data_IF_400502645714
#
_entry.id   IF_400502645714
#
_cell.length_a   1.000
_cell.length_b   1.000
_cell.length_c   1.000
_cell.angle_alpha   90.00
_cell.angle_beta   90.00
_cell.angle_gamma   90.00
#
_symmetry.space_group_name_H-M   'P 1'
#
loop_
_entity.id
_entity.type
_entity.pdbx_description
1 polymer ?
#
# COMPACT_ATOMS: atom_id res chain seq x y z
N UNK A 1 -25.30 19.13 20.05
CA UNK A 1 -25.47 18.01 19.39
C UNK A 1 -24.51 18.38 18.09
N UNK A 2 -23.84 17.07 18.35
CA UNK A 2 -22.77 16.64 17.13
C UNK A 2 -23.51 17.30 15.91
N UNK A 3 -22.51 17.81 15.10
CA UNK A 3 -23.07 18.25 14.05
C UNK A 3 -23.85 17.22 12.96
N UNK A 4 -24.64 17.59 12.46
CA UNK A 4 -25.41 16.68 11.24
C UNK A 4 -24.25 16.42 10.23
N UNK A 5 -23.64 15.19 9.98
CA UNK A 5 -23.24 14.81 9.03
C UNK A 5 -24.17 14.45 7.57
N UNK A 6 -24.39 15.99 6.95
CA UNK A 6 -25.58 15.82 5.76
C UNK A 6 -25.10 15.00 4.44
N UNK A 7 -25.61 13.90 4.59
CA UNK A 7 -25.20 12.83 3.33
C UNK A 7 -24.31 11.50 3.37
N UNK A 8 -24.23 11.50 4.54
CA UNK A 8 -22.63 10.49 5.51
C UNK A 8 -21.89 10.77 4.20
N UNK A 9 -21.07 11.90 4.16
CA UNK A 9 -19.74 12.44 3.38
C UNK A 9 -18.78 11.63 3.81
N UNK A 10 -19.29 12.02 5.32
CA UNK A 10 -17.50 12.00 6.52
C UNK A 10 -17.36 10.35 6.08
N UNK A 11 -18.48 9.49 6.56
CA UNK A 11 -18.32 7.86 6.53
C UNK A 11 -18.05 7.12 5.25
N UNK A 12 -18.26 8.18 4.54
CA UNK A 12 -17.73 7.54 2.73
C UNK A 12 -16.23 7.66 2.56
N UNK A 13 -15.52 9.11 3.02
CA UNK A 13 -14.43 9.57 2.66
C UNK A 13 -14.12 8.40 4.01
N UNK A 14 -14.05 7.98 4.91
CA UNK A 14 -13.19 7.00 5.92
C UNK A 14 -13.71 5.81 5.39
N UNK A 15 -14.38 5.40 4.43
CA UNK A 15 -14.14 4.26 3.89
C UNK A 15 -13.40 4.16 2.83
N UNK A 16 -13.39 4.61 1.65
CA UNK A 16 -12.34 5.01 0.78
C UNK A 16 -10.48 5.27 1.47
N UNK A 17 -10.32 6.15 2.52
CA UNK A 17 -9.16 6.25 3.37
C UNK A 17 -9.51 4.60 3.47
N UNK A 18 -10.34 3.66 4.22
CA UNK A 18 -10.02 2.23 4.38
C UNK A 18 -9.71 1.81 3.67
N UNK A 19 -10.10 1.49 2.24
CA UNK A 19 -9.72 0.85 1.32
C UNK A 19 -8.36 1.31 0.42
N UNK A 20 -7.82 2.16 0.63
CA UNK A 20 -6.88 2.95 0.27
C UNK A 20 -5.15 2.59 1.48
N UNK A 21 -5.80 1.90 2.75
CA UNK A 21 -4.73 1.70 3.22
C UNK A 21 -4.28 -0.35 3.07
N UNK A 22 -5.02 -0.38 2.88
CA UNK A 22 -4.87 -1.98 2.34
C UNK A 22 -4.60 -2.13 1.01
N UNK A 23 -5.46 -1.56 0.19
CA UNK A 23 -5.26 -1.98 -1.36
C UNK A 23 -4.12 -1.95 -2.09
N UNK A 24 -3.21 -1.00 -1.70
CA UNK A 24 -1.88 -1.21 -2.17
C UNK A 24 -0.69 -2.06 -1.81
N UNK A 25 -1.31 -2.64 -0.45
CA UNK A 25 -0.99 -4.38 -0.07
C UNK A 25 -0.78 -5.13 -1.10
N UNK A 26 -2.67 -5.01 -0.88
CA UNK A 26 -3.12 -6.22 -1.91
C UNK A 26 -2.61 -6.80 -3.28
N UNK A 27 -2.26 -5.17 -4.12
CA UNK A 27 -2.35 -4.94 -5.42
C UNK A 27 -0.90 -5.62 -5.46
N UNK A 28 0.13 -5.22 -4.25
CA UNK A 28 1.71 -5.85 -4.35
C UNK A 28 1.56 -6.91 -4.13
N UNK A 29 1.14 -7.81 -3.36
CA UNK A 29 1.05 -9.27 -3.06
C UNK A 29 0.31 -10.27 -4.28
N UNK A 30 -0.71 -9.70 -5.10
CA UNK A 30 -1.42 -9.78 -6.04
C UNK A 30 -0.32 -10.36 -7.47
N UNK A 31 0.96 -9.13 -7.13
CA UNK A 31 1.66 -9.26 -8.65
C UNK A 31 3.02 -10.31 -8.24
N UNK A 32 2.90 -11.19 -7.55
CA UNK A 32 4.21 -12.35 -6.59
C UNK A 32 4.50 -12.73 -8.25
N UNK A 33 3.52 -13.63 -8.98
CA UNK A 33 3.83 -13.87 -10.61
C UNK A 33 5.02 -13.07 -11.57
N UNK A 34 4.84 -11.70 -11.27
CA UNK A 34 6.02 -10.73 -11.76
C UNK A 34 7.08 -10.09 -11.35
N UNK A 35 7.00 -11.03 -9.64
CA UNK A 35 8.61 -10.44 -9.21
C UNK A 35 9.57 -12.07 -9.43
N UNK A 36 8.38 -13.02 -9.24
CA UNK A 36 9.11 -14.37 -9.02
C UNK A 36 9.40 -15.36 -10.39
N UNK A 37 7.98 -14.96 -11.29
CA UNK A 37 8.27 -16.17 -12.31
C UNK A 37 8.48 -15.07 -14.20
N UNK A 38 8.38 -13.80 -13.92
CA UNK A 38 9.46 -13.21 -14.72
C UNK A 38 10.40 -11.98 -14.01
N UNK A 39 10.33 -11.58 -13.19
CA UNK A 39 11.91 -10.26 -12.82
C UNK A 39 12.86 -11.22 -12.23
N UNK A 40 12.66 -12.29 -11.53
CA UNK A 40 13.56 -12.88 -10.90
C UNK A 40 14.09 -14.19 -11.71
N UNK A 41 13.77 -14.63 -12.57
CA UNK A 41 13.42 -16.09 -13.58
C UNK A 41 14.97 -15.55 -14.53
N UNK A 42 16.03 -15.92 -14.20
CA UNK A 42 17.29 -15.33 -15.12
C UNK A 42 17.61 -16.83 -15.35
N UNK A 43 18.09 -16.71 -16.93
CA UNK A 43 18.69 -18.13 -17.05
C UNK A 43 20.00 -18.24 -16.51
N UNK A 44 21.18 -17.43 -15.91
CA UNK A 44 21.96 -17.94 -14.67
C UNK A 44 21.80 -17.74 -13.54
N UNK A 45 20.69 -18.65 -13.44
CA UNK A 45 20.14 -18.68 -11.98
C UNK A 45 21.13 -19.07 -10.78
N UNK A 46 21.84 -18.24 -9.74
CA UNK A 46 22.02 -18.77 -8.76
C UNK A 46 21.87 -19.50 -7.29
N UNK A 47 22.43 -20.15 -6.65
CA UNK A 47 21.07 -21.24 -5.52
C UNK A 47 20.86 -19.90 -4.61
N UNK A 48 21.54 -18.96 -4.25
CA UNK A 48 20.98 -17.61 -3.67
C UNK A 48 19.36 -17.35 -4.31
N UNK A 49 19.63 -16.97 -5.37
CA UNK A 49 18.13 -16.49 -6.31
C UNK A 49 17.01 -17.44 -6.35
N UNK A 50 17.43 -18.51 -6.47
CA UNK A 50 16.56 -19.41 -6.23
C UNK A 50 15.74 -19.80 -5.14
N UNK A 51 16.42 -19.38 -3.89
CA UNK A 51 15.82 -19.47 -2.73
C UNK A 51 15.17 -17.88 -2.39
N UNK A 52 15.55 -17.07 -2.76
CA UNK A 52 14.60 -15.43 -3.31
C UNK A 52 13.71 -15.70 -4.08
N UNK A 53 13.43 -16.47 -5.10
CA UNK A 53 12.07 -16.74 -5.67
C UNK A 53 11.23 -17.27 -4.95
N UNK A 54 12.08 -18.26 -4.19
CA UNK A 54 10.64 -19.62 -3.36
C UNK A 54 10.60 -18.97 -2.60
N UNK A 55 10.90 -18.25 -1.60
CA UNK A 55 10.78 -17.32 -0.45
C UNK A 55 10.54 -15.74 -0.20
N UNK A 56 9.99 -15.29 -1.80
CA UNK A 56 9.90 -13.68 -2.21
C UNK A 56 8.58 -13.36 -1.44
N UNK A 57 7.76 -13.85 -1.41
CA UNK A 57 6.02 -13.89 -0.25
C UNK A 57 6.76 -13.16 0.96
N UNK A 58 7.58 -14.80 2.04
CA UNK A 58 7.86 -14.80 3.14
C UNK A 58 8.74 -13.19 3.18
N UNK A 59 10.20 -13.46 2.48
CA UNK A 59 11.14 -11.98 2.36
C UNK A 59 9.98 -10.61 2.68
N UNK A 60 9.08 -10.93 1.68
CA UNK A 60 8.44 -9.32 1.21
C UNK A 60 7.73 -9.12 2.91
N UNK A 61 7.36 -10.15 3.47
CA UNK A 61 6.24 -10.02 4.37
C UNK A 61 7.05 -9.51 5.52
N UNK A 62 8.22 -10.09 5.70
CA UNK A 62 9.30 -9.68 7.05
C UNK A 62 9.72 -8.56 6.94
N UNK A 63 10.30 -8.06 6.02
CA UNK A 63 10.70 -6.83 5.40
C UNK A 63 9.81 -5.83 5.08
N UNK A 64 8.47 -6.14 5.10
CA UNK A 64 7.20 -5.49 5.33
C UNK A 64 6.98 -4.64 6.70
N UNK A 65 6.63 -6.05 7.73
CA UNK A 65 5.82 -5.86 8.79
C UNK A 65 6.93 -5.74 9.99
N UNK A 66 8.24 -6.31 9.79
CA UNK A 66 9.38 -6.33 11.02
C UNK A 66 9.26 -4.43 11.21
N UNK A 67 10.04 -3.50 9.84
CA UNK A 67 10.09 -2.26 10.41
C UNK A 67 8.91 -1.57 10.88
N UNK A 68 7.83 -1.75 10.11
CA UNK A 68 6.75 -1.32 10.31
C UNK A 68 6.47 -1.30 12.37
N UNK A 69 6.39 -2.70 12.54
CA UNK A 69 6.21 -2.81 13.95
C UNK A 69 7.55 -2.35 15.10
N UNK A 70 8.62 -2.01 14.72
CA UNK A 70 9.56 -1.72 15.13
C UNK A 70 9.59 -0.28 15.25
N UNK A 71 8.82 0.39 14.23
CA UNK A 71 8.78 1.92 14.35
C UNK A 71 7.74 2.91 15.09
N UNK A 72 6.69 1.62 14.86
CA UNK A 72 4.99 1.64 15.85
C UNK A 72 5.83 1.69 17.02
N UNK A 73 6.48 0.67 17.48
CA UNK A 73 6.98 0.85 19.32
C UNK A 73 7.59 2.09 19.19
N UNK A 74 8.73 1.85 18.40
CA UNK A 74 9.48 3.66 18.69
C UNK A 74 8.12 4.69 19.12
N UNK A 75 7.64 4.88 17.95
CA UNK A 75 6.66 6.17 18.07
C UNK A 75 5.78 5.75 19.46
N UNK A 76 5.07 4.81 19.89
CA UNK A 76 4.32 4.65 20.99
C UNK A 76 4.97 5.38 22.67
N UNK A 77 6.32 4.81 22.29
CA UNK A 77 7.44 5.36 23.87
C UNK A 77 7.94 6.91 23.10
N UNK A 78 7.85 7.14 22.14
CA UNK A 78 8.96 8.12 21.86
C UNK A 78 8.02 9.49 21.75
N UNK A 79 6.37 9.28 22.29
CA UNK A 79 5.32 10.30 22.24
C UNK A 79 5.50 11.82 21.49
N UNK A 80 5.57 11.47 20.59
CA UNK A 80 5.57 12.33 19.43
C UNK A 80 4.03 13.15 19.00
N UNK A 81 3.66 13.44 20.32
CA UNK A 81 2.51 15.04 19.92
C UNK A 81 2.34 16.05 19.40
N UNK A 82 3.46 15.99 18.06
CA UNK A 82 3.88 16.97 17.16
C UNK A 82 3.09 16.58 16.01
N UNK A 83 2.11 17.45 15.43
CA UNK A 83 1.77 17.40 13.79
C UNK A 83 0.18 17.51 13.99
N UNK A 84 -0.55 18.12 12.98
CA UNK A 84 -1.56 17.98 12.50
C UNK A 84 -1.90 16.99 11.91
N UNK A 85 -3.17 16.09 12.18
CA UNK A 85 -3.34 14.79 11.86
C UNK A 85 -3.32 14.11 10.24
N UNK A 86 -4.11 15.94 9.62
CA UNK A 86 -4.12 15.72 8.20
C UNK A 86 -3.06 15.99 7.73
N UNK A 87 -2.14 16.52 8.04
CA UNK A 87 -0.44 17.02 7.20
C UNK A 87 0.40 15.46 7.36
N UNK A 88 0.08 14.61 8.42
CA UNK A 88 0.89 13.35 8.60
C UNK A 88 0.12 12.42 7.57
N UNK A 89 -0.83 12.16 7.39
CA UNK A 89 -1.61 11.74 6.34
C UNK A 89 -1.26 12.34 4.73
N UNK A 90 -1.55 13.45 4.90
CA UNK A 90 -0.66 13.92 3.08
C UNK A 90 -0.08 13.25 2.70
N UNK A 91 1.08 13.65 3.68
CA UNK A 91 2.99 13.50 3.29
C UNK A 91 2.85 11.99 3.46
N UNK A 92 2.54 10.61 4.60
CA UNK A 92 2.14 9.48 4.32
C UNK A 92 1.43 8.81 2.55
N UNK A 93 0.44 9.98 2.38
CA UNK A 93 0.04 9.44 1.33
C UNK A 93 0.91 9.86 -0.20
N UNK A 94 1.78 10.62 0.01
CA UNK A 94 2.28 11.04 -1.11
C UNK A 94 3.75 10.31 -1.38
N UNK A 95 4.47 9.70 0.09
CA UNK A 95 5.51 8.99 -0.12
C UNK A 95 5.30 7.50 -0.30
N UNK A 96 3.84 7.09 0.17
CA UNK A 96 3.06 5.80 -0.50
C UNK A 96 3.17 6.27 -2.27
N UNK A 97 2.64 7.13 -2.74
CA UNK A 97 2.56 7.23 -3.91
C UNK A 97 3.84 7.01 -4.91
N UNK A 98 4.58 8.09 -4.58
CA UNK A 98 5.98 8.31 -4.90
C UNK A 98 6.38 6.66 -5.11
N UNK A 99 6.61 6.13 -4.28
CA UNK A 99 7.31 4.61 -4.19
C UNK A 99 6.55 3.69 -4.85
N UNK A 100 5.37 3.94 -5.20
CA UNK A 100 4.63 2.53 -6.45
C UNK A 100 4.91 3.38 -7.51
N UNK A 101 5.09 4.69 -7.89
CA UNK A 101 5.51 4.95 -9.05
C UNK A 101 7.12 4.85 -9.43
N UNK A 102 7.81 4.45 -8.49
CA UNK A 102 9.06 4.48 -9.02
C UNK A 102 8.82 2.45 -8.82
N UNK A 103 8.59 1.91 -7.65
CA UNK A 103 8.44 0.69 -8.48
C UNK A 103 7.56 0.33 -9.51
N UNK A 104 6.53 0.97 -10.24
CA UNK A 104 6.00 0.79 -11.42
C UNK A 104 7.35 1.19 -12.85
N UNK A 105 8.51 2.45 -12.74
CA UNK A 105 9.53 2.36 -13.23
C UNK A 105 10.73 1.35 -13.32
N UNK A 106 10.43 0.71 -12.22
CA UNK A 106 11.06 -0.63 -12.14
C UNK A 106 10.74 -1.46 -12.73
N UNK A 107 9.38 -1.82 -13.01
CA UNK A 107 8.34 -2.89 -13.88
C UNK A 107 8.60 -2.59 -15.25
N UNK A 108 9.02 -1.05 -15.83
CA UNK A 108 9.08 -1.31 -17.05
C UNK A 108 10.65 -1.21 -17.48
N UNK A 109 11.97 -1.20 -16.54
CA UNK A 109 13.43 -1.39 -17.12
C UNK A 109 13.48 -2.53 -16.86
N UNK A 110 14.49 -2.85 -17.80
CA UNK A 110 15.17 -4.15 -17.67
C UNK A 110 16.14 -4.34 -16.96
N UNK A 111 15.98 -5.55 -15.79
CA UNK A 111 16.44 -5.96 -14.42
C UNK A 111 17.68 -7.04 -15.11
N UNK A 112 17.48 -7.91 -16.16
CA UNK A 112 18.31 -9.31 -16.24
C UNK A 112 19.26 -9.10 -16.01
N UNK A 113 20.21 -8.38 -15.72
CA UNK A 113 21.72 -7.64 -15.34
C UNK A 113 22.18 -7.76 -14.21
N UNK A 114 20.91 -7.89 -13.12
CA UNK A 114 21.03 -7.21 -11.92
C UNK A 114 20.01 -7.87 -10.79
N UNK A 115 19.63 -8.90 -11.09
CA UNK A 115 18.53 -9.66 -10.27
C UNK A 115 18.36 -9.51 -9.03
N UNK A 116 19.38 -9.50 -8.25
CA UNK A 116 19.68 -9.77 -6.74
C UNK A 116 19.77 -8.48 -6.60
N UNK A 117 19.91 -6.97 -7.13
CA UNK A 117 20.25 -5.56 -6.66
C UNK A 117 18.47 -5.10 -7.14
N UNK A 118 17.50 -5.72 -8.16
CA UNK A 118 16.11 -5.56 -7.66
C UNK A 118 15.52 -6.52 -6.95
N UNK A 119 15.83 -7.03 -6.17
CA UNK A 119 15.05 -7.60 -5.43
C UNK A 119 15.61 -7.11 -4.23
N UNK A 120 16.69 -6.50 -3.64
CA UNK A 120 16.57 -5.95 -2.56
C UNK A 120 16.19 -4.06 -2.57
N UNK A 121 16.28 -3.75 -3.87
CA UNK A 121 15.65 -2.24 -3.76
C UNK A 121 13.77 -2.70 -3.59
N UNK A 122 13.41 -4.00 -4.17
CA UNK A 122 12.16 -3.79 -3.87
C UNK A 122 11.44 -4.02 -2.72
N UNK A 123 12.81 -4.63 -1.59
CA UNK A 123 12.48 -5.26 -0.33
C UNK A 123 12.15 -3.92 0.18
N UNK A 124 13.31 -3.09 0.19
CA UNK A 124 13.61 -1.63 0.69
C UNK A 124 12.17 -0.98 0.08
N UNK A 125 12.01 -1.06 -0.75
CA UNK A 125 10.28 -0.17 -1.36
C UNK A 125 9.65 -0.51 -0.44
N UNK A 126 8.60 -2.26 -0.21
CA UNK A 126 8.33 -2.46 0.50
C UNK A 126 8.06 -2.24 1.82
N UNK A 127 9.09 -1.71 2.57
CA UNK A 127 9.29 -1.74 4.20
C UNK A 127 9.37 -0.39 4.04
N UNK A 128 9.89 0.69 3.22
CA UNK A 128 9.23 2.44 3.09
C UNK A 128 7.81 2.20 2.96
N UNK A 129 7.15 1.57 2.42
CA UNK A 129 5.65 1.30 2.20
C UNK A 129 4.74 1.08 3.10
N UNK A 130 4.99 0.22 3.79
CA UNK A 130 4.21 -0.40 4.99
C UNK A 130 4.41 0.63 6.23
N UNK A 131 6.27 1.03 6.89
CA UNK A 131 6.12 2.15 7.54
C UNK A 131 5.25 2.92 7.35
N UNK A 132 4.94 3.83 6.04
CA UNK A 132 4.51 5.03 5.99
C UNK A 132 2.88 4.71 6.28
N UNK A 133 2.39 2.98 5.80
CA UNK A 133 1.33 3.25 5.87
C UNK A 133 0.86 2.77 7.21
N UNK A 134 1.40 2.26 7.71
CA UNK A 134 1.57 2.00 9.28
C UNK A 134 1.01 3.43 10.35
N UNK A 135 1.82 4.45 9.75
CA UNK A 135 1.30 5.78 10.28
C UNK A 135 -0.03 6.42 9.88
N UNK A 136 0.16 6.45 8.59
CA UNK A 136 -1.11 6.27 7.88
C UNK A 136 -2.61 6.15 8.21
N UNK A 137 -2.62 4.27 8.37
CA UNK A 137 -3.42 3.76 9.24
C UNK A 137 -3.48 4.15 11.08
N UNK A 138 -2.46 4.41 11.29
CA UNK A 138 -2.58 5.25 13.03
C UNK A 138 -3.61 6.21 12.48
N UNK A 139 -3.24 7.43 11.63
CA UNK A 139 -3.64 8.78 11.86
C UNK A 139 -5.11 8.71 11.62
N UNK A 140 -5.88 7.52 10.27
CA UNK A 140 -6.81 7.63 9.58
C UNK A 140 -7.66 7.58 10.60
N UNK A 141 -6.99 6.02 11.68
CA UNK A 141 -7.91 5.78 13.02
C UNK A 141 -8.00 6.98 14.28
N UNK A 142 -7.07 7.45 14.34
CA UNK A 142 -6.72 8.83 15.23
C UNK A 142 -7.84 9.36 14.70
N UNK A 143 -8.55 10.09 13.66
CA UNK A 143 -9.36 11.04 13.08
C UNK A 143 -10.57 10.27 13.19
N UNK A 144 -10.76 9.05 12.69
CA UNK A 144 -11.65 8.25 13.33
C UNK A 144 -12.55 8.14 14.77
N UNK A 145 -11.56 7.87 15.90
CA UNK A 145 -11.85 8.33 17.03
C UNK A 145 -12.02 9.48 17.99
N UNK A 146 -12.10 10.47 17.29
CA UNK A 146 -12.47 12.16 16.91
C UNK A 146 -14.17 12.20 17.02
N UNK A 147 -14.31 11.26 15.95
CA UNK A 147 -16.10 11.35 15.51
C UNK A 147 -16.66 10.90 16.61
N UNK A 148 -18.33 10.41 16.56
CA UNK A 148 -19.04 9.56 16.93
C UNK A 148 -18.88 8.02 16.82
N UNK A 149 -19.48 7.18 17.87
CA UNK A 149 -19.42 6.01 17.74
C UNK A 149 -19.73 5.39 16.90
N UNK A 150 -19.02 4.61 15.81
CA UNK A 150 -19.11 4.48 14.70
C UNK A 150 -18.18 4.46 13.27
N UNK A 151 -17.84 5.56 13.51
CA UNK A 151 -16.92 5.99 12.15
C UNK A 151 -15.68 5.55 12.11
N UNK A 152 -15.24 4.79 12.74
CA UNK A 152 -14.00 3.92 12.65
C UNK A 152 -14.65 2.42 12.09
N UNK A 153 -15.63 2.01 12.42
CA UNK A 153 -16.13 0.72 11.70
C UNK A 153 -16.31 1.09 10.20
N UNK A 154 -16.21 2.55 9.80
CA UNK A 154 -16.31 2.65 8.19
C UNK A 154 -14.40 2.17 7.85
N UNK A 155 -14.08 2.31 8.32
CA UNK A 155 -12.25 2.37 7.80
C UNK A 155 -12.03 0.94 8.35
N UNK A 156 -12.88 0.43 9.22
CA UNK A 156 -12.55 -1.45 9.09
C UNK A 156 -13.27 -2.11 7.59
N UNK A 157 -14.68 -1.33 7.28
CA UNK A 157 -15.37 -1.67 6.29
C UNK A 157 -14.24 -1.39 4.84
N UNK A 158 -13.73 -0.43 5.15
CA UNK A 158 -12.99 0.01 3.55
C UNK A 158 -11.73 -0.81 3.60
N UNK A 159 -11.74 -1.27 4.85
CA UNK A 159 -10.44 -2.16 4.87
C UNK A 159 -10.54 -3.84 4.20
N UNK A 160 -11.72 -4.46 4.74
CA UNK A 160 -12.11 -5.21 4.10
C UNK A 160 -12.84 -5.25 2.67
N UNK A 161 -13.43 -4.48 2.01
CA UNK A 161 -13.78 -4.05 1.19
C UNK A 161 -12.41 -4.30 -0.01
N UNK A 162 -11.53 -3.74 0.39
CA UNK A 162 -10.01 -3.57 -0.42
C UNK A 162 -9.57 -4.98 -0.91
N UNK A 163 -9.94 -6.05 0.54
CA UNK A 163 -9.13 -7.56 -0.33
C UNK A 163 -10.52 -7.81 -1.35
N UNK A 164 -11.40 -7.83 -1.30
CA UNK A 164 -12.35 -8.22 -2.41
C UNK A 164 -12.12 -7.78 -3.22
N UNK A 165 -12.11 -5.93 -3.56
CA UNK A 165 -11.67 -5.60 -4.84
C UNK A 165 -10.24 -6.28 -5.47
N UNK A 166 -9.41 -6.19 -4.39
CA UNK A 166 -8.09 -7.00 -4.77
C UNK A 166 -8.02 -8.26 -5.59
N UNK A 167 -8.95 -9.09 -5.22
CA UNK A 167 -9.20 -10.35 -5.52
C UNK A 167 -9.87 -10.31 -6.79
N UNK A 168 -10.94 -9.32 -6.88
CA UNK A 168 -11.69 -9.37 -8.50
C UNK A 168 -10.21 -9.08 -9.46
N UNK A 169 -9.83 -8.12 -9.29
CA UNK A 169 -8.81 -7.95 -9.76
C UNK A 169 -7.43 -8.83 -10.15
N UNK A 170 -7.71 -9.66 -9.41
CA UNK A 170 -6.08 -10.83 -9.70
C UNK A 170 -6.96 -11.66 -10.47
N UNK A 171 -8.49 -11.94 -10.28
CA UNK A 171 -9.02 -12.80 -11.28
C UNK A 171 -9.34 -12.09 -12.57
N UNK A 172 -9.72 -10.90 -13.00
CA UNK A 172 -9.78 -10.19 -14.01
C UNK A 172 -8.58 -10.39 -14.96
N UNK A 173 -7.10 -10.11 -14.21
CA UNK A 173 -5.68 -10.19 -14.12
C UNK A 173 -5.41 -11.33 -14.90
N UNK A 174 -6.00 -12.43 -14.39
CA UNK A 174 -5.91 -14.03 -14.68
C UNK A 174 -6.25 -14.00 -15.72
N UNK A 175 -7.78 -13.72 -16.51
CA UNK A 175 -8.71 -13.85 -17.58
C UNK A 175 -7.67 -12.66 -18.99
N UNK A 176 -7.45 -11.35 -18.99
CA UNK A 176 -7.12 -10.55 -19.57
C UNK A 176 -5.83 -10.27 -19.87
N UNK A 177 -5.20 -10.45 -19.10
CA UNK A 177 -3.78 -9.92 -19.05
C UNK A 177 -2.73 -11.41 -19.84
N UNK A 178 -2.04 -10.42 -20.97
CA UNK A 178 -1.41 -11.71 -21.95
C UNK A 178 -0.16 -11.65 -21.41
N UNK A 179 0.57 -10.89 -20.58
CA UNK A 179 1.70 -11.26 -19.29
C UNK A 179 1.58 -10.80 -18.10
N UNK A 180 2.93 -11.39 -17.30
CA UNK A 180 2.89 -10.85 -15.86
C UNK A 180 3.09 -9.58 -15.73
N UNK A 181 3.90 -8.99 -16.65
CA UNK A 181 4.57 -7.46 -16.74
C UNK A 181 3.50 -6.96 -16.77
N UNK A 182 2.43 -6.83 -17.58
CA UNK A 182 1.71 -5.69 -17.88
C UNK A 182 0.43 -5.96 -16.84
N UNK A 183 0.10 -7.22 -16.13
CA UNK A 183 -0.77 -7.28 -14.73
C UNK A 183 -0.38 -6.78 -13.79
N UNK A 184 1.11 -6.66 -13.79
CA UNK A 184 1.76 -5.84 -12.21
C UNK A 184 1.97 -4.28 -12.85
N UNK A 185 1.91 -4.28 -13.70
CA UNK A 185 1.66 -2.24 -14.00
C UNK A 185 0.40 -2.17 -13.62
N UNK A 186 -0.79 -3.14 -14.07
CA UNK A 186 -2.04 -2.27 -14.14
C UNK A 186 -2.42 -2.18 -12.55
N UNK A 187 -1.69 -3.79 -11.69
CA UNK A 187 -2.17 -3.81 -10.51
C UNK A 187 -1.45 -2.26 -9.85
N UNK A 188 -0.46 -1.82 -9.77
CA UNK A 188 0.80 -0.84 -9.13
C UNK A 188 -0.27 0.68 -9.55
N UNK A 189 -0.68 0.39 -11.06
CA UNK A 189 -1.68 1.75 -11.36
C UNK A 189 -2.84 2.03 -10.54
N UNK A 190 -3.71 1.04 -10.36
CA UNK A 190 -4.88 0.79 -9.47
C UNK A 190 -4.41 1.44 -8.21
N UNK A 191 -3.28 0.97 -7.81
CA UNK A 191 -2.65 1.30 -6.32
C UNK A 191 -2.64 3.05 -6.49
N UNK A 192 -1.93 3.54 -7.56
CA UNK A 192 -1.84 4.73 -7.29
C UNK A 192 -2.72 5.60 -7.75
N UNK A 193 -3.67 5.50 -8.64
CA UNK A 193 -4.93 5.77 -8.66
C UNK A 193 -5.85 5.95 -7.38
N UNK A 194 -5.67 5.05 -6.56
CA UNK A 194 -6.90 4.96 -4.95
C UNK A 194 -5.65 5.71 -4.21
N UNK A 195 -4.54 5.36 -4.29
CA UNK A 195 -3.98 6.92 -3.02
C UNK A 195 -4.00 8.00 -3.75
N UNK A 196 -3.92 8.42 -5.13
CA UNK A 196 -4.33 10.00 -5.57
C UNK A 196 -6.11 9.85 -4.64
N UNK A 197 -7.00 9.22 -4.99
CA UNK A 197 -8.35 9.70 -4.83
C UNK A 197 -8.39 9.66 -3.43
N UNK A 198 -7.51 9.14 -2.47
CA UNK A 198 -6.96 9.59 -0.87
C UNK A 198 -6.71 10.91 -0.64
N UNK A 199 -6.04 11.53 -1.32
CA UNK A 199 -5.18 12.36 -1.38
C UNK A 199 -6.12 13.38 -1.78
N UNK A 200 -6.42 13.99 -2.45
CA UNK A 200 -7.84 14.80 -3.05
C UNK A 200 -8.38 14.31 -2.28
N UNK A 201 -9.25 13.52 -1.73
CA UNK A 201 -9.76 13.72 -0.78
C UNK A 201 -9.81 14.34 0.82
N UNK A 202 -8.20 13.99 1.18
CA UNK A 202 -7.93 14.64 2.53
C UNK A 202 -7.31 16.13 1.91
N UNK A 203 -7.32 16.77 0.93
CA UNK A 203 -7.15 18.37 0.53
C UNK A 203 -8.89 18.84 0.28
N UNK A 204 -9.25 18.26 0.02
CA UNK A 204 -11.15 18.70 0.18
C UNK A 204 -11.72 18.87 1.86
N UNK A 205 -11.07 17.58 2.60
CA UNK A 205 -11.69 17.61 3.98
C UNK A 205 -11.06 19.10 4.39
N UNK A 206 -9.41 19.47 3.75
CA UNK A 206 -8.61 20.48 4.52
C UNK A 206 -9.79 21.71 4.38
N UNK A 207 -10.00 22.35 3.20
CA UNK A 207 -10.39 23.18 2.28
C UNK A 207 -11.99 23.69 3.10
N UNK A 208 -13.04 22.69 3.52
CA UNK A 208 -14.09 22.89 4.12
C UNK A 208 -14.49 22.70 5.58
#
# INVERSE_FOLDING_TARGET
MPPNDRFNVVFIILLFHGIGTLLPWNMLINADSYFVDYKLNVTNSTPSLDNYKTNFLSYLGIASKAPNILLQIINLFANTGYGSLSIRISVTLIVQSLVFVFTIILAVIDSTGWPDIFFWVTMLSAAVINVANGVYQGCVYGAAAKLPMGYPNAVTIGMNMSGTIASLFMIISIAVSPSAKVAAIIFFACAVVMLTICLVSEFYLKNN
#
